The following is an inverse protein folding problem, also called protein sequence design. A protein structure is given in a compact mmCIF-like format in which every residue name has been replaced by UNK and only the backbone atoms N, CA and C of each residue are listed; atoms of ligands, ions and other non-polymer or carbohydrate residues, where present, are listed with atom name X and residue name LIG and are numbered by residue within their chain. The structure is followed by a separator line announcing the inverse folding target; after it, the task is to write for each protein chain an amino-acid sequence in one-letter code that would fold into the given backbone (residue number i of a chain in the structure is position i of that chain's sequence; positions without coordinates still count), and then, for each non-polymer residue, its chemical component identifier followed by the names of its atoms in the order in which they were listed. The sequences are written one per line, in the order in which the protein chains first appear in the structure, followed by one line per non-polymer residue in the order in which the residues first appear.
data_IF_133311770667
#
_entry.id   IF_133311770667
#
_cell.length_a   1.000
_cell.length_b   1.000
_cell.length_c   1.000
_cell.angle_alpha   90.00
_cell.angle_beta   90.00
_cell.angle_gamma   90.00
#
_symmetry.space_group_name_H-M   'P 1'
#
loop_
_entity.id
_entity.type
_entity.pdbx_description
1 polymer ?
#
# COMPACT_ATOMS: atom_id res chain seq x y z
N UNK A 1 9.82 -0.66 -11.10
CA UNK A 1 9.69 0.49 -9.73
C UNK A 1 9.88 1.20 -9.95
N UNK A 2 8.87 2.36 -9.17
CA UNK A 2 8.58 3.43 -9.55
C UNK A 2 9.43 4.35 -7.99
N UNK A 3 10.27 5.37 -8.18
CA UNK A 3 11.12 6.37 -7.16
C UNK A 3 10.10 7.37 -7.01
N UNK A 4 9.99 7.69 -5.77
CA UNK A 4 9.03 9.15 -5.50
C UNK A 4 10.01 9.77 -4.35
N UNK A 5 10.59 11.16 -4.49
CA UNK A 5 11.17 12.11 -3.94
C UNK A 5 9.77 12.86 -2.68
N UNK A 6 10.04 12.48 -1.63
CA UNK A 6 9.23 13.30 -0.47
C UNK A 6 9.64 14.13 0.89
N UNK A 7 9.15 15.22 1.01
CA UNK A 7 9.57 15.73 1.78
C UNK A 7 8.91 15.92 3.07
N UNK A 8 9.21 15.60 3.69
CA UNK A 8 8.86 14.85 5.60
C UNK A 8 9.11 16.05 6.08
N UNK A 9 8.34 16.14 7.37
CA UNK A 9 8.60 17.52 8.37
C UNK A 9 9.59 16.54 9.38
N UNK A 10 9.83 17.88 10.41
CA UNK A 10 10.67 16.81 11.27
C UNK A 10 10.07 15.69 12.03
N UNK A 11 8.85 16.02 12.28
CA UNK A 11 8.09 14.56 13.14
C UNK A 11 7.54 13.63 12.73
N UNK A 12 7.39 13.97 11.27
CA UNK A 12 7.23 12.78 9.82
C UNK A 12 8.67 11.83 10.01
N UNK A 13 9.34 12.58 10.27
CA UNK A 13 10.66 11.92 10.17
C UNK A 13 10.86 10.94 11.32
N UNK A 14 10.58 11.73 12.56
CA UNK A 14 10.99 10.77 13.55
C UNK A 14 10.00 9.72 13.65
N UNK A 15 8.52 9.99 13.61
CA UNK A 15 7.81 8.21 13.18
C UNK A 15 8.37 7.84 12.69
N UNK A 16 9.02 7.85 11.17
CA UNK A 16 9.44 6.83 10.13
C UNK A 16 10.74 5.98 11.31
N UNK A 17 11.50 6.90 11.95
CA UNK A 17 12.71 6.51 12.36
C UNK A 17 12.32 5.40 14.04
N UNK A 18 10.94 5.88 14.66
CA UNK A 18 10.24 5.01 15.98
C UNK A 18 9.87 3.72 14.97
N UNK A 19 9.21 3.55 13.67
CA UNK A 19 8.70 2.86 13.13
C UNK A 19 9.88 1.59 12.60
N UNK A 20 10.87 2.33 11.88
CA UNK A 20 12.24 1.60 11.99
C UNK A 20 12.85 1.03 12.79
N UNK A 21 12.79 1.90 13.70
CA UNK A 21 13.62 0.83 14.77
C UNK A 21 12.86 -0.19 15.85
N UNK A 22 11.13 0.01 16.04
CA UNK A 22 10.58 -0.82 16.58
C UNK A 22 10.23 -2.28 15.51
N UNK A 23 10.73 -2.34 14.64
CA UNK A 23 10.99 -3.67 13.54
C UNK A 23 11.80 -3.79 13.15
N UNK A 24 13.01 -3.27 13.69
CA UNK A 24 14.51 -3.69 13.51
C UNK A 24 14.67 -3.62 11.75
N UNK A 25 14.48 -2.50 10.74
CA UNK A 25 14.63 -2.33 9.59
C UNK A 25 16.18 -1.08 9.47
N UNK A 26 16.08 -1.65 8.43
CA UNK A 26 17.60 -1.01 8.05
C UNK A 26 17.99 0.10 7.58
N UNK A 27 16.71 0.22 6.42
CA UNK A 27 16.59 1.82 6.27
C UNK A 27 15.00 2.06 6.19
N UNK A 28 15.01 3.80 5.98
CA UNK A 28 13.49 4.25 5.92
C UNK A 28 12.82 3.49 4.72
N UNK A 29 13.28 3.49 3.71
CA UNK A 29 12.46 3.22 2.73
C UNK A 29 11.83 1.19 3.27
N UNK A 30 12.35 0.52 3.72
CA UNK A 30 11.78 0.06 4.41
C UNK A 30 10.67 0.10 5.23
N UNK A 31 11.19 0.87 6.49
CA UNK A 31 9.81 1.54 7.32
C UNK A 31 8.50 1.99 6.25
N UNK A 32 8.92 3.28 5.40
CA UNK A 32 7.65 3.46 5.12
C UNK A 32 6.70 2.67 4.31
N UNK A 33 7.54 1.61 3.54
CA UNK A 33 6.70 0.13 3.17
C UNK A 33 5.87 -0.70 3.51
N UNK A 34 6.58 -0.42 4.90
CA UNK A 34 5.45 -1.24 6.21
C UNK A 34 4.61 -0.40 6.55
N UNK A 35 4.51 1.21 6.61
CA UNK A 35 3.67 1.65 7.09
C UNK A 35 2.41 2.22 6.02
N UNK A 36 2.70 2.10 4.58
CA UNK A 36 2.24 1.88 3.27
C UNK A 36 1.12 1.25 3.90
N UNK A 37 1.70 -0.52 3.82
CA UNK A 37 1.17 -1.92 3.92
C UNK A 37 -0.12 -2.22 5.33
N UNK A 38 0.65 -1.10 6.55
CA UNK A 38 -0.63 -1.20 7.31
C UNK A 38 -1.89 -0.50 6.97
N UNK A 39 -1.69 0.66 6.51
CA UNK A 39 -2.49 1.75 5.83
C UNK A 39 -3.46 1.31 4.82
N UNK A 40 -3.17 0.53 4.01
CA UNK A 40 -3.59 -0.80 2.93
C UNK A 40 -4.46 -1.48 4.00
N UNK A 41 -4.04 -1.95 4.73
CA UNK A 41 -4.88 -3.11 5.75
C UNK A 41 -5.75 -2.76 6.45
N UNK A 42 -5.52 -1.59 6.70
CA UNK A 42 -6.45 -0.81 7.98
C UNK A 42 -7.52 0.13 7.39
N UNK A 43 -7.37 0.61 6.36
CA UNK A 43 -7.83 1.89 5.58
C UNK A 43 -8.28 1.88 4.33
N UNK A 44 -8.23 0.53 3.36
CA UNK A 44 -8.68 0.53 2.03
C UNK A 44 -9.45 -0.72 2.20
N UNK A 45 -10.55 0.11 2.02
CA UNK A 45 -11.92 -0.78 1.57
C UNK A 45 -11.61 -1.55 0.32
N UNK A 46 -12.46 -2.72 0.29
CA UNK A 46 -12.17 -4.00 -0.49
C UNK A 46 -11.85 -3.65 -1.74
N UNK A 47 -12.98 -2.87 -2.53
CA UNK A 47 -12.51 -2.18 -3.52
C UNK A 47 -11.53 -1.56 -4.31
N UNK A 48 -10.75 -0.95 -3.13
CA UNK A 48 -9.50 -0.13 -3.17
C UNK A 48 -8.31 -0.79 -3.30
N UNK A 49 -8.31 -2.16 -2.63
CA UNK A 49 -7.54 -3.06 -2.48
C UNK A 49 -7.09 -3.36 -3.92
N UNK A 50 -5.71 -3.14 -4.36
CA UNK A 50 -4.47 -4.00 -5.49
C UNK A 50 -4.80 -5.12 -6.01
N UNK A 51 -5.13 -5.80 -4.91
CA UNK A 51 -5.53 -7.04 -5.44
C UNK A 51 -6.81 -7.28 -5.89
N UNK A 52 -8.50 -6.50 -5.20
CA UNK A 52 -9.60 -6.68 -6.05
C UNK A 52 -9.45 -5.98 -7.16
N UNK A 53 -9.06 -4.84 -7.34
CA UNK A 53 -8.78 -4.08 -8.49
C UNK A 53 -8.14 -4.96 -9.77
N UNK A 54 -7.43 -5.83 -9.14
CA UNK A 54 -6.23 -6.75 -10.43
C UNK A 54 -7.61 -7.88 -10.88
N UNK A 55 -8.75 -8.46 -9.64
CA UNK A 55 -9.20 -9.40 -10.02
C UNK A 55 -10.51 -8.84 -10.49
N UNK A 56 -10.95 -7.79 -10.62
CA UNK A 56 -12.11 -7.05 -11.26
C UNK A 56 -11.75 -6.71 -12.82
N UNK A 57 -10.04 -6.32 -13.10
CA UNK A 57 -9.84 -6.21 -13.79
C UNK A 57 -10.06 -7.41 -15.09
N UNK A 58 -9.48 -8.49 -14.75
CA UNK A 58 -9.05 -9.71 -15.17
C UNK A 58 -11.20 -10.51 -15.58
N UNK A 59 -11.68 -10.04 -14.50
CA UNK A 59 -13.16 -10.29 -14.84
C UNK A 59 -13.73 -9.65 -15.55
N UNK A 60 -13.76 -7.91 -16.10
CA UNK A 60 -13.88 -7.40 -17.06
C UNK A 60 -13.45 -7.57 -18.55
N UNK A 61 -12.79 -8.84 -18.14
CA UNK A 61 -12.45 -9.26 -19.90
C UNK A 61 -12.92 -10.72 -20.43
N UNK A 62 -13.75 -10.97 -19.00
CA UNK A 62 -14.64 -12.20 -19.22
C UNK A 62 -15.83 -11.91 -20.30
N UNK A 63 -16.03 -12.94 -21.21
CA UNK A 63 -17.81 -12.34 -21.86
C UNK A 63 -18.87 -12.78 -21.25
N UNK A 64 -19.34 -11.85 -21.16
CA UNK A 64 -20.98 -11.60 -20.58
C UNK A 64 -21.70 -12.37 -20.91
N UNK A 65 -22.13 -13.42 -19.78
CA UNK A 65 -23.04 -14.78 -19.88
C UNK A 65 -24.47 -14.02 -19.80
N UNK A 66 -25.24 -14.21 -20.45
CA UNK A 66 -26.39 -13.78 -20.44
C UNK A 66 -27.25 -15.30 -19.78
N UNK A 67 -27.44 -15.19 -18.29
CA UNK A 67 -28.65 -15.87 -17.63
C UNK A 67 -29.73 -15.60 -18.46
N UNK A 68 -30.64 -17.04 -18.27
CA UNK A 68 -31.92 -16.86 -19.46
C UNK A 68 -33.25 -17.16 -17.82
#
# INVERSE_FOLDING_TARGET
MVKSLINLTSYEDAVVNIVKAKYGFKNKNEAIRYIIQQFENEFLEPELKPEFIKEMKVRAEEPIVKVK
#
